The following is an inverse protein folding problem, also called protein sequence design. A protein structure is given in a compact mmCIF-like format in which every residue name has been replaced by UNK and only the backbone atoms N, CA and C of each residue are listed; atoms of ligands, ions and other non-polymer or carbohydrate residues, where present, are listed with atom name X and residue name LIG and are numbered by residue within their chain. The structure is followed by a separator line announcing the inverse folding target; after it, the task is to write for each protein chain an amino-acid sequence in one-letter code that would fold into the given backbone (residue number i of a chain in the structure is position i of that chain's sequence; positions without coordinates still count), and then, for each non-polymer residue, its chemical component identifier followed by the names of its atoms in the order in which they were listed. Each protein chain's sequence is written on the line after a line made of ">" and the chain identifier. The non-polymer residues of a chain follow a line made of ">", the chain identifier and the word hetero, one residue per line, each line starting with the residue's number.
data_IF_283980635971
#
_entry.id   IF_283980635971
#
_cell.length_a   1.000
_cell.length_b   1.000
_cell.length_c   1.000
_cell.angle_alpha   90.00
_cell.angle_beta   90.00
_cell.angle_gamma   90.00
#
_symmetry.space_group_name_H-M   'P 1'
#
loop_
_entity.id
_entity.type
_entity.pdbx_description
1 polymer ?
2 non-polymer ?
#
# COMPACT_ATOMS: atom_id res chain seq x y z
N UNK A 1 20.29 7.15 -15.59
CA UNK A 1 20.06 6.47 -16.91
C UNK A 1 20.09 4.93 -16.78
N UNK A 2 21.02 4.40 -16.00
CA UNK A 2 20.94 3.00 -15.59
C UNK A 2 20.23 2.93 -14.23
N UNK A 3 18.94 2.56 -14.27
CA UNK A 3 18.09 2.50 -13.09
C UNK A 3 17.90 1.10 -12.56
N UNK A 4 18.15 0.92 -11.27
CA UNK A 4 17.67 -0.27 -10.59
C UNK A 4 16.50 0.17 -9.75
N UNK A 5 15.35 -0.42 -10.01
CA UNK A 5 14.15 -0.17 -9.25
C UNK A 5 13.90 -1.37 -8.35
N UNK A 6 13.44 -1.13 -7.14
CA UNK A 6 13.15 -2.22 -6.25
C UNK A 6 11.70 -2.14 -5.82
N UNK A 7 10.92 -3.15 -6.19
CA UNK A 7 9.54 -3.23 -5.74
C UNK A 7 9.44 -4.32 -4.70
N UNK A 8 9.14 -3.91 -3.47
CA UNK A 8 9.10 -4.85 -2.34
C UNK A 8 7.81 -5.66 -2.21
N UNK A 9 7.68 -6.33 -1.07
CA UNK A 9 6.48 -7.07 -0.73
C UNK A 9 5.43 -6.13 -0.18
N UNK A 10 4.21 -6.28 -0.70
CA UNK A 10 3.06 -5.36 -0.49
C UNK A 10 2.86 -4.49 -1.73
N UNK A 11 3.97 -4.06 -2.33
CA UNK A 11 4.00 -2.87 -3.19
C UNK A 11 3.24 -3.00 -4.54
N UNK A 12 2.81 -4.21 -4.89
CA UNK A 12 1.89 -4.42 -6.02
C UNK A 12 1.24 -5.81 -6.13
N UNK A 13 0.95 -6.43 -4.99
CA UNK A 13 0.40 -7.80 -4.94
C UNK A 13 -0.85 -8.05 -5.82
N UNK A 14 -0.59 -8.43 -7.08
CA UNK A 14 -1.58 -8.93 -8.04
C UNK A 14 -2.91 -8.17 -8.27
N UNK A 15 -2.86 -6.85 -8.20
CA UNK A 15 -4.00 -6.00 -8.59
C UNK A 15 -3.80 -5.48 -10.01
N UNK A 16 -4.66 -5.93 -10.93
CA UNK A 16 -4.48 -5.73 -12.37
C UNK A 16 -4.22 -4.28 -12.79
N UNK A 17 -4.99 -3.35 -12.23
CA UNK A 17 -4.86 -1.93 -12.60
C UNK A 17 -3.62 -1.25 -12.01
N UNK A 18 -3.28 -1.56 -10.77
CA UNK A 18 -2.11 -0.98 -10.12
C UNK A 18 -0.83 -1.45 -10.82
N UNK A 19 -0.79 -2.74 -11.17
CA UNK A 19 0.31 -3.31 -11.95
C UNK A 19 0.40 -2.64 -13.33
N UNK A 20 -0.73 -2.37 -13.94
CA UNK A 20 -0.71 -1.66 -15.19
C UNK A 20 -0.09 -0.27 -14.96
N UNK A 21 -0.43 0.35 -13.83
CA UNK A 21 0.06 1.68 -13.46
C UNK A 21 1.59 1.70 -13.32
N UNK A 22 2.12 0.73 -12.59
CA UNK A 22 3.56 0.61 -12.41
C UNK A 22 4.30 0.35 -13.71
N UNK A 23 3.82 -0.62 -14.48
CA UNK A 23 4.45 -1.00 -15.74
C UNK A 23 4.54 0.21 -16.67
N UNK A 24 3.43 0.93 -16.79
CA UNK A 24 3.38 2.13 -17.64
C UNK A 24 4.48 3.13 -17.28
N UNK A 25 4.68 3.35 -15.99
CA UNK A 25 5.77 4.20 -15.53
C UNK A 25 7.13 3.60 -15.92
N UNK A 26 7.29 2.30 -15.72
CA UNK A 26 8.57 1.66 -15.99
C UNK A 26 8.86 1.73 -17.47
N UNK A 27 7.81 1.53 -18.27
CA UNK A 27 7.90 1.65 -19.72
C UNK A 27 8.36 3.06 -20.10
N UNK A 28 7.76 4.08 -19.48
CA UNK A 28 8.16 5.48 -19.71
C UNK A 28 9.64 5.71 -19.46
N UNK A 29 10.10 5.30 -18.29
CA UNK A 29 11.50 5.45 -17.93
C UNK A 29 12.39 4.69 -18.89
N UNK A 30 11.90 3.56 -19.37
CA UNK A 30 12.62 2.73 -20.32
C UNK A 30 12.73 3.35 -21.72
N UNK A 31 11.82 4.27 -22.06
CA UNK A 31 11.88 4.94 -23.38
C UNK A 31 13.16 5.75 -23.47
N UNK A 32 13.47 6.47 -22.39
CA UNK A 32 14.69 7.24 -22.30
C UNK A 32 15.91 6.44 -21.82
N UNK A 33 15.71 5.55 -20.85
CA UNK A 33 16.81 4.94 -20.08
C UNK A 33 16.84 3.40 -20.03
N UNK A 34 17.72 2.88 -19.18
CA UNK A 34 17.93 1.44 -19.00
C UNK A 34 17.52 0.96 -17.59
N UNK A 35 16.42 0.22 -17.52
CA UNK A 35 15.78 -0.13 -16.24
C UNK A 35 15.95 -1.59 -15.86
N UNK A 36 16.41 -1.83 -14.63
CA UNK A 36 16.34 -3.15 -14.03
C UNK A 36 15.27 -3.12 -12.94
N UNK A 37 14.48 -4.19 -12.83
CA UNK A 37 13.42 -4.23 -11.82
C UNK A 37 13.58 -5.48 -11.01
N UNK A 38 13.66 -5.32 -9.69
CA UNK A 38 13.68 -6.47 -8.81
C UNK A 38 12.40 -6.52 -8.01
N UNK A 39 11.56 -7.51 -8.31
CA UNK A 39 10.34 -7.70 -7.52
C UNK A 39 10.55 -8.62 -6.32
N UNK A 40 9.69 -8.46 -5.32
CA UNK A 40 9.78 -9.29 -4.11
C UNK A 40 8.59 -10.23 -4.00
N UNK A 41 8.62 -11.08 -2.98
CA UNK A 41 7.62 -12.12 -2.82
C UNK A 41 6.21 -11.73 -2.40
N UNK A 42 6.06 -10.59 -1.73
CA UNK A 42 4.75 -10.07 -1.34
C UNK A 42 3.92 -11.02 -0.51
N UNK A 43 2.60 -10.94 -0.67
CA UNK A 43 1.70 -11.87 0.02
C UNK A 43 2.15 -13.28 -0.32
N UNK A 44 2.25 -13.53 -1.62
CA UNK A 44 2.59 -14.82 -2.18
C UNK A 44 3.70 -15.54 -1.45
N UNK A 45 4.83 -14.87 -1.28
CA UNK A 45 5.98 -15.50 -0.64
C UNK A 45 5.71 -15.70 0.82
N UNK A 46 5.22 -14.66 1.48
CA UNK A 46 4.94 -14.71 2.90
C UNK A 46 4.05 -15.90 3.21
N UNK A 47 2.97 -16.00 2.42
CA UNK A 47 1.96 -17.04 2.54
C UNK A 47 2.62 -18.39 2.42
N UNK A 48 3.38 -18.58 1.35
CA UNK A 48 3.88 -19.90 1.03
C UNK A 48 4.98 -20.37 1.97
N UNK A 49 5.82 -19.44 2.40
CA UNK A 49 6.87 -19.75 3.36
C UNK A 49 6.21 -20.13 4.67
N UNK A 50 5.28 -19.28 5.12
CA UNK A 50 4.43 -19.59 6.28
C UNK A 50 3.95 -21.04 6.20
N UNK A 51 3.21 -21.37 5.15
CA UNK A 51 2.69 -22.73 4.96
C UNK A 51 3.81 -23.78 4.91
N UNK A 52 4.92 -23.42 4.28
CA UNK A 52 6.01 -24.37 4.09
C UNK A 52 6.74 -24.64 5.40
N UNK A 53 6.96 -23.60 6.20
CA UNK A 53 7.46 -23.75 7.57
C UNK A 53 6.51 -24.61 8.41
N UNK A 54 5.22 -24.27 8.36
CA UNK A 54 4.17 -25.02 9.03
C UNK A 54 4.27 -26.52 8.74
N UNK A 55 4.70 -26.86 7.52
CA UNK A 55 4.79 -28.26 7.11
C UNK A 55 6.16 -28.87 7.40
N UNK A 56 7.05 -28.06 7.97
CA UNK A 56 8.37 -28.54 8.42
C UNK A 56 9.47 -28.51 7.37
N UNK A 57 9.53 -27.42 6.61
CA UNK A 57 10.58 -27.20 5.62
C UNK A 57 11.85 -26.75 6.28
N UNK A 58 12.97 -27.13 5.68
CA UNK A 58 14.26 -26.56 6.03
C UNK A 58 14.24 -25.11 5.60
N UNK A 59 15.06 -24.30 6.25
CA UNK A 59 15.10 -22.87 5.98
C UNK A 59 15.61 -22.60 4.55
N UNK A 60 16.54 -23.43 4.12
CA UNK A 60 17.05 -23.43 2.76
C UNK A 60 15.94 -23.67 1.74
N UNK A 61 15.09 -24.67 2.01
CA UNK A 61 14.01 -24.98 1.09
C UNK A 61 12.98 -23.86 1.04
N UNK A 62 12.71 -23.28 2.21
CA UNK A 62 11.87 -22.09 2.33
C UNK A 62 12.43 -21.04 1.40
N UNK A 63 13.75 -20.85 1.50
CA UNK A 63 14.47 -19.89 0.68
C UNK A 63 14.13 -20.05 -0.80
N UNK A 64 14.17 -21.29 -1.30
CA UNK A 64 13.82 -21.60 -2.68
C UNK A 64 12.37 -21.20 -3.03
N UNK A 65 11.44 -21.65 -2.19
CA UNK A 65 10.04 -21.28 -2.32
C UNK A 65 9.89 -19.79 -2.47
N UNK A 66 10.66 -19.05 -1.67
CA UNK A 66 10.57 -17.60 -1.68
C UNK A 66 11.01 -17.06 -3.02
N UNK A 67 12.12 -17.59 -3.52
CA UNK A 67 12.68 -17.09 -4.77
C UNK A 67 11.66 -17.36 -5.86
N UNK A 68 11.14 -18.60 -5.87
CA UNK A 68 10.11 -19.02 -6.81
C UNK A 68 9.03 -17.97 -6.87
N UNK A 69 8.52 -17.65 -5.69
CA UNK A 69 7.42 -16.73 -5.56
C UNK A 69 7.79 -15.37 -6.13
N UNK A 70 9.02 -14.94 -5.89
CA UNK A 70 9.46 -13.64 -6.45
C UNK A 70 9.42 -13.71 -7.97
N UNK A 71 9.96 -14.79 -8.52
CA UNK A 71 10.03 -15.02 -9.94
C UNK A 71 8.68 -14.98 -10.56
N UNK A 72 7.67 -15.51 -9.86
CA UNK A 72 6.31 -15.53 -10.35
C UNK A 72 5.74 -14.12 -10.44
N UNK A 73 5.89 -13.37 -9.36
CA UNK A 73 5.46 -11.98 -9.33
C UNK A 73 6.13 -11.19 -10.44
N UNK A 74 7.40 -11.51 -10.67
CA UNK A 74 8.17 -10.88 -11.71
C UNK A 74 7.52 -11.18 -13.07
N UNK A 75 7.22 -12.46 -13.31
CA UNK A 75 6.53 -12.87 -14.55
C UNK A 75 5.31 -11.98 -14.75
N UNK A 76 4.50 -11.90 -13.71
CA UNK A 76 3.26 -11.16 -13.76
C UNK A 76 3.51 -9.72 -14.22
N UNK A 77 4.56 -9.11 -13.68
CA UNK A 77 4.90 -7.74 -14.02
C UNK A 77 5.33 -7.63 -15.49
N UNK A 78 6.02 -8.66 -15.98
CA UNK A 78 6.58 -8.66 -17.33
C UNK A 78 5.48 -8.69 -18.39
N UNK A 79 4.40 -9.42 -18.08
CA UNK A 79 3.22 -9.43 -18.92
C UNK A 79 2.87 -8.01 -19.25
N UNK A 80 2.85 -7.19 -18.20
CA UNK A 80 2.38 -5.83 -18.30
C UNK A 80 3.32 -4.90 -19.06
N UNK A 81 4.63 -5.20 -19.06
CA UNK A 81 5.54 -4.33 -19.82
C UNK A 81 6.11 -4.99 -21.07
N UNK A 82 5.73 -4.47 -22.26
CA UNK A 82 6.08 -5.05 -23.55
C UNK A 82 7.56 -4.98 -23.93
N UNK A 83 8.28 -4.00 -23.39
CA UNK A 83 9.70 -3.83 -23.69
C UNK A 83 10.62 -4.64 -22.75
N UNK A 84 10.01 -5.53 -21.97
CA UNK A 84 10.76 -6.31 -21.01
C UNK A 84 11.23 -7.60 -21.62
N UNK A 85 12.36 -8.09 -21.14
CA UNK A 85 12.78 -9.44 -21.47
C UNK A 85 11.75 -10.42 -20.92
N UNK A 86 11.23 -11.30 -21.78
CA UNK A 86 10.24 -12.30 -21.40
C UNK A 86 10.84 -13.38 -20.52
N UNK A 87 12.16 -13.42 -20.47
CA UNK A 87 12.89 -14.31 -19.56
C UNK A 87 13.09 -13.62 -18.22
N UNK A 88 12.88 -14.34 -17.12
CA UNK A 88 13.23 -13.84 -15.79
C UNK A 88 14.63 -14.33 -15.48
N UNK A 89 15.62 -13.42 -15.50
CA UNK A 89 16.97 -13.89 -15.15
C UNK A 89 17.04 -14.50 -13.75
N UNK A 90 17.96 -15.44 -13.59
CA UNK A 90 18.07 -16.22 -12.37
C UNK A 90 19.39 -15.85 -11.68
N UNK A 91 20.17 -15.00 -12.37
CA UNK A 91 21.41 -14.43 -11.83
C UNK A 91 21.80 -13.14 -12.57
N UNK A 92 22.75 -12.41 -12.00
CA UNK A 92 23.07 -11.06 -12.47
C UNK A 92 23.71 -11.08 -13.86
N UNK A 93 24.54 -12.08 -14.12
CA UNK A 93 25.15 -12.18 -15.45
C UNK A 93 24.04 -12.27 -16.50
N UNK A 94 23.17 -13.26 -16.32
CA UNK A 94 21.94 -13.36 -17.08
C UNK A 94 21.23 -12.01 -17.18
N UNK A 95 21.06 -11.34 -16.03
CA UNK A 95 20.35 -10.07 -15.94
C UNK A 95 21.04 -9.00 -16.76
N UNK A 96 22.37 -9.05 -16.81
CA UNK A 96 23.10 -8.06 -17.56
C UNK A 96 23.14 -8.45 -19.01
N UNK A 97 23.29 -9.74 -19.28
CA UNK A 97 23.23 -10.23 -20.65
C UNK A 97 21.95 -9.72 -21.33
N UNK A 98 20.82 -9.95 -20.66
CA UNK A 98 19.51 -9.54 -21.17
C UNK A 98 19.37 -8.05 -21.32
N UNK A 99 20.14 -7.31 -20.52
CA UNK A 99 20.12 -5.85 -20.58
C UNK A 99 20.67 -5.35 -21.91
N UNK A 100 21.50 -6.19 -22.55
CA UNK A 100 22.10 -5.85 -23.84
C UNK A 100 21.10 -6.00 -25.00
N UNK A 101 20.03 -6.76 -24.78
CA UNK A 101 19.01 -6.95 -25.80
C UNK A 101 17.70 -6.25 -25.47
N UNK A 102 17.52 -5.90 -24.19
CA UNK A 102 16.26 -5.31 -23.71
C UNK A 102 16.46 -4.05 -22.86
N UNK A 103 15.50 -3.13 -22.96
CA UNK A 103 15.56 -1.89 -22.18
C UNK A 103 15.06 -2.11 -20.76
N UNK A 104 14.24 -3.14 -20.54
CA UNK A 104 13.82 -3.51 -19.20
C UNK A 104 14.10 -4.97 -18.92
N UNK A 105 14.75 -5.22 -17.80
CA UNK A 105 14.96 -6.57 -17.32
C UNK A 105 14.28 -6.65 -15.98
N UNK A 106 13.57 -7.75 -15.73
CA UNK A 106 12.83 -7.90 -14.48
C UNK A 106 13.21 -9.21 -13.83
N UNK A 107 13.73 -9.18 -12.62
CA UNK A 107 14.09 -10.41 -11.94
C UNK A 107 13.49 -10.52 -10.55
N UNK A 108 13.41 -11.75 -10.05
CA UNK A 108 13.07 -11.98 -8.65
C UNK A 108 14.34 -12.01 -7.83
N UNK A 109 14.43 -12.94 -6.89
CA UNK A 109 15.64 -13.13 -6.09
C UNK A 109 16.71 -13.94 -6.80
N UNK A 110 17.86 -14.08 -6.15
CA UNK A 110 18.95 -14.91 -6.66
C UNK A 110 19.43 -15.83 -5.57
N UNK A 111 20.43 -15.38 -4.81
CA UNK A 111 20.97 -16.23 -3.75
C UNK A 111 19.90 -16.34 -2.67
N UNK A 112 19.64 -17.58 -2.22
CA UNK A 112 18.79 -17.88 -1.06
C UNK A 112 19.34 -17.29 0.25
N UNK A 113 19.11 -16.01 0.47
CA UNK A 113 19.57 -15.33 1.69
C UNK A 113 18.79 -14.05 1.97
N UNK A 114 19.51 -13.00 2.35
CA UNK A 114 18.89 -11.68 2.51
C UNK A 114 18.34 -11.17 1.15
N UNK A 115 17.34 -10.29 1.22
CA UNK A 115 16.44 -10.12 0.09
C UNK A 115 16.11 -8.70 -0.38
N UNK A 116 15.79 -8.65 -1.68
CA UNK A 116 15.14 -7.54 -2.40
C UNK A 116 15.85 -6.20 -2.39
N UNK A 117 15.87 -5.54 -1.23
CA UNK A 117 16.70 -4.36 -1.05
C UNK A 117 18.15 -4.73 -1.29
N UNK A 118 18.61 -5.78 -0.60
CA UNK A 118 20.00 -6.19 -0.65
C UNK A 118 20.32 -6.71 -2.04
N UNK A 119 19.44 -7.60 -2.52
CA UNK A 119 19.53 -8.11 -3.87
C UNK A 119 19.69 -6.98 -4.91
N UNK A 120 18.82 -5.98 -4.84
CA UNK A 120 18.86 -4.89 -5.82
C UNK A 120 20.09 -4.00 -5.65
N UNK A 121 20.55 -3.85 -4.41
CA UNK A 121 21.76 -3.08 -4.12
C UNK A 121 22.94 -3.78 -4.78
N UNK A 122 23.05 -5.08 -4.53
CA UNK A 122 24.05 -5.91 -5.20
C UNK A 122 24.01 -5.75 -6.72
N UNK A 123 22.82 -5.83 -7.30
CA UNK A 123 22.63 -5.69 -8.73
C UNK A 123 23.11 -4.34 -9.26
N UNK A 124 22.73 -3.28 -8.55
CA UNK A 124 23.15 -1.93 -8.87
C UNK A 124 24.66 -1.81 -8.97
N UNK A 125 25.33 -2.29 -7.92
CA UNK A 125 26.78 -2.35 -7.85
C UNK A 125 27.36 -3.11 -9.04
N UNK A 126 27.00 -4.39 -9.14
CA UNK A 126 27.37 -5.30 -10.24
C UNK A 126 27.37 -4.66 -11.61
N UNK A 127 26.32 -3.92 -11.91
CA UNK A 127 26.17 -3.37 -13.24
C UNK A 127 26.57 -1.90 -13.29
N UNK A 128 27.09 -1.40 -12.18
CA UNK A 128 27.45 0.03 -12.03
C UNK A 128 26.25 0.91 -12.38
N UNK A 129 25.24 0.90 -11.51
CA UNK A 129 24.01 1.60 -11.82
C UNK A 129 24.14 3.08 -11.55
N UNK A 130 23.38 3.88 -12.30
CA UNK A 130 23.34 5.33 -12.11
C UNK A 130 22.52 5.72 -10.90
N UNK A 131 21.45 4.97 -10.62
CA UNK A 131 20.55 5.31 -9.53
C UNK A 131 19.77 4.10 -9.05
N UNK A 132 19.84 3.87 -7.75
CA UNK A 132 19.10 2.79 -7.15
C UNK A 132 17.84 3.34 -6.47
N UNK A 133 16.69 3.04 -7.05
CA UNK A 133 15.43 3.54 -6.53
C UNK A 133 14.70 2.44 -5.74
N UNK A 134 14.63 2.61 -4.42
CA UNK A 134 14.06 1.57 -3.59
C UNK A 134 12.62 1.90 -3.14
N UNK A 135 11.66 1.45 -3.94
CA UNK A 135 10.25 1.80 -3.80
C UNK A 135 9.60 0.94 -2.74
N UNK A 136 9.41 1.52 -1.57
CA UNK A 136 8.85 0.78 -0.44
C UNK A 136 7.44 1.30 -0.13
N UNK A 137 6.86 0.82 0.97
CA UNK A 137 5.53 1.25 1.38
C UNK A 137 5.56 2.38 2.41
N UNK A 138 6.77 2.79 2.80
CA UNK A 138 6.94 4.01 3.61
C UNK A 138 7.58 5.12 2.78
N UNK A 139 7.55 6.34 3.30
CA UNK A 139 7.84 7.54 2.52
C UNK A 139 9.34 7.82 2.40
N UNK A 140 10.13 7.32 3.35
CA UNK A 140 11.57 7.50 3.33
C UNK A 140 12.17 6.80 4.52
N UNK A 141 13.36 7.23 4.93
CA UNK A 141 13.97 6.72 6.14
C UNK A 141 13.52 7.60 7.31
N UNK A 142 13.22 7.00 8.45
CA UNK A 142 12.64 7.75 9.55
C UNK A 142 13.49 7.73 10.80
N UNK A 143 13.17 8.65 11.72
CA UNK A 143 14.01 8.93 12.88
C UNK A 143 14.21 7.73 13.81
N UNK A 144 15.21 7.81 14.68
CA UNK A 144 15.28 6.92 15.84
C UNK A 144 13.97 7.12 16.57
N UNK A 145 13.31 6.02 16.91
CA UNK A 145 11.84 5.97 17.09
C UNK A 145 11.16 6.17 15.71
N UNK A 146 11.16 5.11 14.87
CA UNK A 146 10.59 5.25 13.53
C UNK A 146 9.12 4.84 13.50
N UNK A 147 8.75 4.04 12.50
CA UNK A 147 7.45 3.39 12.44
C UNK A 147 6.31 4.39 12.25
N UNK A 148 5.08 3.87 12.27
CA UNK A 148 3.85 4.64 12.35
C UNK A 148 3.54 4.87 13.83
N UNK A 149 4.28 5.84 14.38
CA UNK A 149 4.14 6.37 15.73
C UNK A 149 4.37 7.88 15.63
N UNK A 150 4.36 8.58 16.76
CA UNK A 150 4.28 10.05 16.71
C UNK A 150 5.62 10.80 16.64
N UNK A 151 6.70 10.19 17.17
CA UNK A 151 8.00 10.86 17.25
C UNK A 151 8.86 10.65 16.00
N UNK A 152 8.37 11.11 14.84
CA UNK A 152 8.95 10.63 13.59
C UNK A 152 8.97 11.63 12.45
N UNK A 153 10.15 12.04 11.98
CA UNK A 153 10.19 12.57 10.61
C UNK A 153 11.17 11.80 9.76
N UNK A 154 11.02 11.95 8.44
CA UNK A 154 11.95 11.35 7.51
C UNK A 154 13.18 12.25 7.37
N UNK A 155 14.24 11.70 6.78
CA UNK A 155 15.43 12.46 6.48
C UNK A 155 15.44 12.74 4.98
N UNK A 156 15.27 13.99 4.58
CA UNK A 156 15.17 14.32 3.16
C UNK A 156 16.44 13.99 2.35
N UNK A 157 17.60 14.13 2.98
CA UNK A 157 18.82 13.52 2.41
C UNK A 157 19.66 12.86 3.48
N UNK A 158 20.60 12.01 3.06
CA UNK A 158 21.50 11.30 3.96
C UNK A 158 22.80 10.92 3.28
N UNK A 159 23.85 10.74 4.07
CA UNK A 159 25.05 10.14 3.54
C UNK A 159 24.86 8.66 3.72
N UNK A 160 25.49 7.85 2.85
CA UNK A 160 25.67 6.42 3.08
C UNK A 160 25.98 6.09 4.54
N UNK A 161 27.05 6.67 5.07
CA UNK A 161 27.51 6.39 6.44
C UNK A 161 26.41 6.66 7.47
N UNK A 162 25.70 7.77 7.27
CA UNK A 162 24.54 8.12 8.11
C UNK A 162 23.51 7.01 8.07
N UNK A 163 23.10 6.63 6.86
CA UNK A 163 22.12 5.58 6.64
C UNK A 163 22.53 4.28 7.32
N UNK A 164 23.79 3.89 7.17
CA UNK A 164 24.30 2.70 7.84
C UNK A 164 24.04 2.79 9.34
N UNK A 165 24.51 3.87 9.95
CA UNK A 165 24.29 4.12 11.37
C UNK A 165 22.83 4.01 11.75
N UNK A 166 21.97 4.61 10.93
CA UNK A 166 20.54 4.67 11.18
C UNK A 166 19.91 3.28 11.23
N UNK A 167 20.41 2.36 10.40
CA UNK A 167 19.93 0.97 10.39
C UNK A 167 20.96 0.03 11.00
N UNK A 168 21.71 0.55 11.96
CA UNK A 168 22.71 -0.26 12.62
C UNK A 168 22.49 -0.74 14.10
N UNK A 169 21.38 -0.56 14.82
CA UNK A 169 20.15 0.25 14.63
C UNK A 169 19.18 -0.15 13.51
N UNK A 175 6.38 -4.93 15.74
CA UNK A 175 7.02 -5.17 14.46
C UNK A 175 7.70 -3.90 13.98
N UNK A 176 7.82 -3.72 12.65
CA UNK A 176 7.31 -4.66 11.64
C UNK A 176 8.26 -4.78 10.42
N UNK A 177 7.91 -4.18 9.28
CA UNK A 177 8.75 -4.19 8.08
C UNK A 177 9.98 -3.29 8.29
N UNK A 178 11.09 -3.63 7.63
CA UNK A 178 12.41 -3.07 8.01
C UNK A 178 12.50 -1.52 8.02
N UNK A 179 12.43 -0.78 6.91
CA UNK A 179 12.89 -1.13 5.58
C UNK A 179 14.21 -0.39 5.48
N UNK A 180 14.74 -0.38 4.27
CA UNK A 180 16.13 -0.75 3.95
C UNK A 180 16.86 -1.67 4.94
N UNK A 181 17.41 -2.73 4.35
CA UNK A 181 18.18 -3.72 5.08
C UNK A 181 19.55 -3.15 5.42
N UNK A 182 20.16 -3.70 6.46
CA UNK A 182 21.49 -3.30 6.91
C UNK A 182 22.54 -3.59 5.85
N UNK A 183 22.50 -4.81 5.32
CA UNK A 183 23.44 -5.22 4.27
C UNK A 183 23.22 -4.41 3.01
N UNK A 184 21.96 -4.09 2.72
CA UNK A 184 21.62 -3.22 1.61
C UNK A 184 22.32 -1.87 1.73
N UNK A 185 22.22 -1.27 2.92
CA UNK A 185 22.87 0.01 3.24
C UNK A 185 24.39 -0.07 3.13
N UNK A 186 24.96 -1.11 3.74
CA UNK A 186 26.39 -1.37 3.65
C UNK A 186 26.82 -1.44 2.21
N UNK A 187 26.05 -2.20 1.43
CA UNK A 187 26.29 -2.34 -0.01
C UNK A 187 26.17 -1.00 -0.73
N UNK A 188 25.19 -0.19 -0.35
CA UNK A 188 25.02 1.16 -0.93
C UNK A 188 26.21 2.06 -0.61
N UNK A 189 26.76 1.89 0.60
CA UNK A 189 27.92 2.67 1.02
C UNK A 189 29.15 2.30 0.21
N UNK A 190 29.36 1.00 0.05
CA UNK A 190 30.46 0.51 -0.78
C UNK A 190 30.32 1.00 -2.21
N UNK A 191 29.12 0.87 -2.75
CA UNK A 191 28.88 1.14 -4.17
C UNK A 191 28.90 2.62 -4.51
N UNK A 192 28.69 3.46 -3.50
CA UNK A 192 28.61 4.90 -3.67
C UNK A 192 27.58 5.30 -4.75
N UNK A 193 26.53 4.50 -4.88
CA UNK A 193 25.47 4.72 -5.87
C UNK A 193 24.31 5.52 -5.29
N UNK A 194 23.95 6.61 -5.97
CA UNK A 194 22.88 7.49 -5.50
C UNK A 194 21.58 6.69 -5.33
N UNK A 195 21.10 6.63 -4.10
CA UNK A 195 19.94 5.82 -3.78
C UNK A 195 18.72 6.68 -3.43
N UNK A 196 17.53 6.13 -3.66
CA UNK A 196 16.30 6.71 -3.16
C UNK A 196 15.59 5.69 -2.30
N UNK A 197 14.92 6.15 -1.26
CA UNK A 197 14.05 5.31 -0.46
C UNK A 197 12.72 6.03 -0.44
N UNK A 198 11.72 5.45 -1.08
CA UNK A 198 10.50 6.20 -1.36
C UNK A 198 9.22 5.40 -1.18
N UNK A 199 8.11 6.13 -1.07
CA UNK A 199 6.80 5.53 -1.17
C UNK A 199 6.56 5.14 -2.62
N UNK A 200 6.44 3.84 -2.85
CA UNK A 200 6.43 3.27 -4.18
C UNK A 200 5.16 3.55 -4.95
N UNK A 201 5.14 4.68 -5.62
CA UNK A 201 4.03 5.02 -6.48
C UNK A 201 4.61 5.57 -7.76
N UNK A 202 3.97 5.25 -8.90
CA UNK A 202 4.30 5.71 -10.25
C UNK A 202 4.84 7.13 -10.30
N UNK A 203 4.19 8.05 -9.59
CA UNK A 203 4.63 9.44 -9.53
C UNK A 203 6.01 9.59 -8.89
N UNK A 204 6.16 9.02 -7.69
CA UNK A 204 7.42 9.12 -6.96
C UNK A 204 8.57 8.47 -7.71
N UNK A 205 8.33 7.30 -8.29
CA UNK A 205 9.32 6.60 -9.09
C UNK A 205 9.81 7.50 -10.23
N UNK A 206 8.85 8.09 -10.94
CA UNK A 206 9.14 9.03 -12.01
C UNK A 206 9.99 10.19 -11.52
N UNK A 207 9.56 10.79 -10.41
CA UNK A 207 10.30 11.87 -9.75
C UNK A 207 11.73 11.46 -9.40
N UNK A 208 11.88 10.33 -8.72
CA UNK A 208 13.20 9.83 -8.35
C UNK A 208 14.11 9.67 -9.56
N UNK A 209 13.55 9.12 -10.63
CA UNK A 209 14.27 8.96 -11.90
C UNK A 209 14.75 10.34 -12.37
N UNK A 210 13.85 11.32 -12.34
CA UNK A 210 14.16 12.68 -12.79
C UNK A 210 15.02 13.47 -11.80
N UNK A 211 15.62 12.77 -10.83
CA UNK A 211 16.56 13.35 -9.85
C UNK A 211 16.07 14.45 -8.92
N UNK A 212 14.87 14.27 -8.35
CA UNK A 212 14.24 15.32 -7.57
C UNK A 212 14.11 14.95 -6.10
N UNK A 213 13.50 15.84 -5.33
CA UNK A 213 13.26 15.60 -3.91
C UNK A 213 12.06 14.68 -3.71
N UNK A 214 12.36 13.40 -3.49
CA UNK A 214 11.36 12.46 -3.02
C UNK A 214 12.00 11.66 -1.90
N UNK A 215 11.16 11.27 -0.94
CA UNK A 215 11.57 10.44 0.19
C UNK A 215 12.90 10.78 0.83
N UNK A 216 13.83 9.83 0.78
CA UNK A 216 15.13 10.01 1.34
C UNK A 216 16.14 9.80 0.23
N UNK A 217 16.85 10.84 -0.14
CA UNK A 217 17.93 10.68 -1.12
C UNK A 217 19.17 10.31 -0.34
N UNK A 218 19.97 9.41 -0.89
CA UNK A 218 21.21 9.00 -0.27
C UNK A 218 22.34 9.06 -1.29
N UNK A 219 23.37 9.86 -1.02
CA UNK A 219 24.49 10.06 -1.95
C UNK A 219 25.80 10.45 -1.25
N UNK B 1 -9.54 14.25 16.49
CA UNK B 1 -9.69 13.47 17.76
C UNK B 1 -10.81 12.40 17.67
N UNK B 2 -11.93 12.72 17.03
CA UNK B 2 -12.89 11.69 16.64
C UNK B 2 -12.57 11.28 15.22
N UNK B 3 -11.92 10.12 15.08
CA UNK B 3 -11.52 9.65 13.76
C UNK B 3 -12.45 8.55 13.26
N UNK B 4 -12.94 8.73 12.04
CA UNK B 4 -13.50 7.61 11.28
C UNK B 4 -12.46 7.18 10.27
N UNK B 5 -12.02 5.93 10.37
CA UNK B 5 -11.10 5.34 9.39
C UNK B 5 -11.86 4.37 8.50
N UNK B 6 -11.56 4.43 7.22
CA UNK B 6 -12.18 3.49 6.29
C UNK B 6 -11.14 2.58 5.66
N UNK B 7 -11.24 1.28 5.94
CA UNK B 7 -10.40 0.30 5.29
C UNK B 7 -11.22 -0.47 4.27
N UNK B 8 -10.96 -0.23 2.99
CA UNK B 8 -11.73 -0.83 1.91
C UNK B 8 -11.36 -2.27 1.59
N UNK B 9 -11.87 -2.74 0.44
CA UNK B 9 -11.56 -4.07 -0.06
C UNK B 9 -10.23 -4.08 -0.80
N UNK B 10 -9.41 -5.09 -0.50
CA UNK B 10 -7.99 -5.19 -0.88
C UNK B 10 -7.10 -4.83 0.31
N UNK B 11 -7.53 -3.82 1.08
CA UNK B 11 -6.64 -3.02 1.93
C UNK B 11 -6.01 -3.76 3.13
N UNK B 12 -6.48 -4.98 3.42
CA UNK B 12 -5.80 -5.86 4.39
C UNK B 12 -6.28 -7.31 4.41
N UNK B 13 -6.62 -7.86 3.23
CA UNK B 13 -7.20 -9.22 3.13
C UNK B 13 -6.39 -10.33 3.83
N UNK B 14 -6.71 -10.55 5.10
CA UNK B 14 -6.22 -11.68 5.93
C UNK B 14 -4.73 -12.08 5.94
N UNK B 15 -3.83 -11.09 5.85
CA UNK B 15 -2.41 -11.32 6.04
C UNK B 15 -2.05 -10.95 7.48
N UNK B 16 -1.67 -11.95 8.27
CA UNK B 16 -1.41 -11.79 9.72
C UNK B 16 -0.55 -10.58 10.11
N UNK B 17 0.62 -10.45 9.49
CA UNK B 17 1.54 -9.36 9.79
C UNK B 17 1.02 -7.98 9.37
N UNK B 18 0.38 -7.89 8.20
CA UNK B 18 -0.09 -6.59 7.70
C UNK B 18 -1.20 -6.09 8.60
N UNK B 19 -2.05 -7.02 9.02
CA UNK B 19 -3.12 -6.71 9.97
C UNK B 19 -2.53 -6.25 11.32
N UNK B 20 -1.52 -6.97 11.79
CA UNK B 20 -0.83 -6.53 12.99
C UNK B 20 -0.31 -5.10 12.80
N UNK B 21 0.19 -4.79 11.60
CA UNK B 21 0.72 -3.47 11.27
C UNK B 21 -0.38 -2.40 11.34
N UNK B 22 -1.55 -2.69 10.76
CA UNK B 22 -2.70 -1.76 10.82
C UNK B 22 -3.24 -1.56 12.23
N UNK B 23 -3.46 -2.66 12.95
CA UNK B 23 -3.93 -2.61 14.33
C UNK B 23 -3.04 -1.73 15.18
N UNK B 24 -1.73 -1.98 15.12
CA UNK B 24 -0.77 -1.23 15.90
C UNK B 24 -0.87 0.27 15.70
N UNK B 25 -1.07 0.68 14.43
CA UNK B 25 -1.33 2.07 14.12
C UNK B 25 -2.65 2.54 14.77
N UNK B 26 -3.70 1.75 14.63
CA UNK B 26 -5.01 2.13 15.16
C UNK B 26 -4.96 2.26 16.67
N UNK B 27 -4.28 1.32 17.31
CA UNK B 27 -4.05 1.37 18.74
C UNK B 27 -3.29 2.61 19.18
N UNK B 28 -2.25 2.99 18.43
CA UNK B 28 -1.55 4.26 18.65
C UNK B 28 -2.47 5.47 18.62
N UNK B 29 -3.22 5.59 17.53
CA UNK B 29 -4.17 6.68 17.39
C UNK B 29 -5.21 6.67 18.52
N UNK B 30 -5.58 5.45 18.95
CA UNK B 30 -6.52 5.27 20.04
C UNK B 30 -6.01 5.67 21.41
N UNK B 31 -4.68 5.65 21.60
CA UNK B 31 -4.09 6.07 22.88
C UNK B 31 -4.45 7.53 23.16
N UNK B 32 -4.32 8.36 22.14
CA UNK B 32 -4.66 9.78 22.23
C UNK B 32 -6.14 10.07 21.96
N UNK B 33 -6.73 9.37 21.00
CA UNK B 33 -8.02 9.78 20.42
C UNK B 33 -9.11 8.73 20.46
N UNK B 34 -10.18 9.00 19.71
CA UNK B 34 -11.37 8.14 19.59
C UNK B 34 -11.57 7.67 18.15
N UNK B 35 -11.39 6.36 17.94
CA UNK B 35 -11.34 5.79 16.60
C UNK B 35 -12.51 4.86 16.28
N UNK B 36 -13.15 5.14 15.15
CA UNK B 36 -14.09 4.21 14.58
C UNK B 36 -13.45 3.63 13.33
N UNK B 37 -13.59 2.32 13.15
CA UNK B 37 -13.07 1.65 11.96
C UNK B 37 -14.19 0.94 11.19
N UNK B 38 -14.29 1.23 9.90
CA UNK B 38 -15.22 0.52 9.03
C UNK B 38 -14.48 -0.34 7.98
N UNK B 39 -14.48 -1.65 8.18
CA UNK B 39 -13.84 -2.55 7.25
C UNK B 39 -14.80 -2.97 6.12
N UNK B 40 -14.24 -3.33 4.97
CA UNK B 40 -15.03 -3.75 3.83
C UNK B 40 -14.87 -5.23 3.57
N UNK B 41 -15.57 -5.72 2.55
CA UNK B 41 -15.64 -7.16 2.29
C UNK B 41 -14.40 -7.83 1.71
N UNK B 42 -13.61 -7.07 0.95
CA UNK B 42 -12.38 -7.55 0.34
C UNK B 42 -12.60 -8.73 -0.59
N UNK B 43 -11.61 -9.62 -0.62
CA UNK B 43 -11.66 -10.83 -1.43
C UNK B 43 -12.91 -11.59 -1.01
N UNK B 44 -12.97 -11.86 0.29
CA UNK B 44 -14.04 -12.59 0.94
C UNK B 44 -15.43 -12.25 0.40
N UNK B 45 -15.82 -10.98 0.50
CA UNK B 45 -17.13 -10.59 0.01
C UNK B 45 -17.23 -10.82 -1.49
N UNK B 46 -16.23 -10.32 -2.23
CA UNK B 46 -16.24 -10.39 -3.70
C UNK B 46 -16.46 -11.83 -4.13
N UNK B 47 -15.65 -12.70 -3.54
CA UNK B 47 -15.68 -14.14 -3.72
C UNK B 47 -17.07 -14.72 -3.46
N UNK B 48 -17.61 -14.42 -2.28
CA UNK B 48 -18.87 -15.02 -1.84
C UNK B 48 -20.10 -14.55 -2.59
N UNK B 49 -20.18 -13.23 -2.82
CA UNK B 49 -21.21 -12.66 -3.68
C UNK B 49 -21.12 -13.28 -5.08
N UNK B 50 -19.91 -13.29 -5.66
CA UNK B 50 -19.66 -13.93 -6.95
C UNK B 50 -20.33 -15.31 -6.99
N UNK B 51 -19.93 -16.17 -6.06
CA UNK B 51 -20.53 -17.50 -5.92
C UNK B 51 -22.03 -17.45 -5.64
N UNK B 52 -22.48 -16.50 -4.83
CA UNK B 52 -23.88 -16.45 -4.47
C UNK B 52 -24.74 -16.03 -5.65
N UNK B 53 -24.23 -15.09 -6.45
CA UNK B 53 -24.87 -14.69 -7.71
C UNK B 53 -24.94 -15.88 -8.65
N UNK B 54 -23.80 -16.56 -8.80
CA UNK B 54 -23.68 -17.77 -9.65
C UNK B 54 -24.72 -18.83 -9.31
N UNK B 55 -25.14 -18.87 -8.05
CA UNK B 55 -26.12 -19.84 -7.59
C UNK B 55 -27.54 -19.29 -7.66
N UNK B 56 -27.66 -18.03 -8.05
CA UNK B 56 -28.96 -17.41 -8.29
C UNK B 56 -29.57 -16.72 -7.09
N UNK B 57 -28.74 -15.99 -6.34
CA UNK B 57 -29.22 -15.21 -5.20
C UNK B 57 -29.97 -13.96 -5.65
N UNK B 58 -30.94 -13.52 -4.85
CA UNK B 58 -31.49 -12.19 -4.99
C UNK B 58 -30.41 -11.17 -4.59
N UNK B 59 -30.50 -9.94 -5.11
CA UNK B 59 -29.48 -8.94 -4.88
C UNK B 59 -29.48 -8.54 -3.42
N UNK B 60 -30.67 -8.60 -2.82
CA UNK B 60 -30.86 -8.30 -1.42
C UNK B 60 -30.12 -9.34 -0.57
N UNK B 61 -30.22 -10.60 -0.96
CA UNK B 61 -29.53 -11.67 -0.25
C UNK B 61 -28.01 -11.60 -0.41
N UNK B 62 -27.53 -11.29 -1.62
CA UNK B 62 -26.12 -10.98 -1.86
C UNK B 62 -25.67 -9.90 -0.92
N UNK B 63 -26.49 -8.85 -0.81
CA UNK B 63 -26.24 -7.76 0.12
C UNK B 63 -25.93 -8.29 1.53
N UNK B 64 -26.77 -9.22 2.00
CA UNK B 64 -26.60 -9.76 3.35
C UNK B 64 -25.27 -10.49 3.51
N UNK B 65 -24.99 -11.39 2.59
CA UNK B 65 -23.72 -12.10 2.52
C UNK B 65 -22.53 -11.13 2.54
N UNK B 66 -22.64 -10.05 1.78
CA UNK B 66 -21.61 -9.03 1.79
C UNK B 66 -21.40 -8.48 3.19
N UNK B 67 -22.49 -8.10 3.85
CA UNK B 67 -22.38 -7.49 5.18
C UNK B 67 -21.74 -8.49 6.12
N UNK B 68 -22.26 -9.72 6.08
CA UNK B 68 -21.69 -10.85 6.76
C UNK B 68 -20.17 -10.86 6.68
N UNK B 69 -19.67 -10.97 5.46
CA UNK B 69 -18.25 -10.93 5.15
C UNK B 69 -17.52 -9.74 5.78
N UNK B 70 -18.06 -8.53 5.57
CA UNK B 70 -17.44 -7.37 6.15
C UNK B 70 -17.28 -7.61 7.66
N UNK B 71 -18.34 -8.08 8.30
CA UNK B 71 -18.37 -8.28 9.76
C UNK B 71 -17.28 -9.26 10.20
N UNK B 72 -17.05 -10.28 9.37
CA UNK B 72 -16.03 -11.28 9.62
C UNK B 72 -14.61 -10.69 9.54
N UNK B 73 -14.34 -9.95 8.48
CA UNK B 73 -13.11 -9.21 8.39
C UNK B 73 -12.94 -8.33 9.62
N UNK B 74 -14.03 -7.69 10.02
CA UNK B 74 -13.99 -6.78 11.14
C UNK B 74 -13.59 -7.51 12.42
N UNK B 75 -14.15 -8.70 12.62
CA UNK B 75 -13.81 -9.52 13.76
C UNK B 75 -12.31 -9.80 13.75
N UNK B 76 -11.80 -10.12 12.58
CA UNK B 76 -10.40 -10.46 12.43
C UNK B 76 -9.56 -9.30 12.91
N UNK B 77 -9.89 -8.11 12.43
CA UNK B 77 -9.15 -6.91 12.84
C UNK B 77 -9.21 -6.67 14.36
N UNK B 78 -10.36 -6.93 14.97
CA UNK B 78 -10.58 -6.73 16.40
C UNK B 78 -9.68 -7.62 17.27
N UNK B 79 -9.43 -8.84 16.80
CA UNK B 79 -8.53 -9.76 17.50
C UNK B 79 -7.25 -9.00 17.70
N UNK B 80 -6.82 -8.36 16.63
CA UNK B 80 -5.55 -7.68 16.59
C UNK B 80 -5.45 -6.45 17.49
N UNK B 81 -6.55 -5.71 17.67
CA UNK B 81 -6.49 -4.55 18.55
C UNK B 81 -7.18 -4.75 19.91
N UNK B 82 -6.38 -4.73 21.00
CA UNK B 82 -6.87 -5.08 22.34
C UNK B 82 -7.81 -4.03 22.96
N UNK B 83 -7.72 -2.79 22.51
CA UNK B 83 -8.57 -1.71 23.01
C UNK B 83 -9.87 -1.55 22.23
N UNK B 84 -10.19 -2.53 21.41
CA UNK B 84 -11.41 -2.49 20.64
C UNK B 84 -12.54 -3.19 21.38
N UNK B 85 -13.77 -2.72 21.13
CA UNK B 85 -14.97 -3.44 21.56
C UNK B 85 -15.03 -4.79 20.86
N UNK B 86 -15.09 -5.86 21.64
CA UNK B 86 -15.18 -7.24 21.10
C UNK B 86 -16.50 -7.54 20.39
N UNK B 87 -17.43 -6.60 20.41
CA UNK B 87 -18.66 -6.74 19.69
C UNK B 87 -18.47 -6.00 18.36
N UNK B 88 -18.95 -6.57 17.28
CA UNK B 88 -19.07 -5.83 16.05
C UNK B 88 -20.47 -5.20 15.99
N UNK B 89 -20.55 -3.85 16.08
CA UNK B 89 -21.84 -3.18 15.97
C UNK B 89 -22.48 -3.43 14.63
N UNK B 90 -23.81 -3.46 14.63
CA UNK B 90 -24.61 -3.83 13.48
C UNK B 90 -25.35 -2.60 12.97
N UNK B 91 -25.23 -1.51 13.74
CA UNK B 91 -25.79 -0.18 13.41
C UNK B 91 -25.05 0.91 14.18
N UNK B 92 -25.25 2.15 13.77
CA UNK B 92 -24.45 3.26 14.28
C UNK B 92 -24.75 3.54 15.73
N UNK B 93 -26.01 3.37 16.15
CA UNK B 93 -26.36 3.62 17.56
C UNK B 93 -25.55 2.71 18.43
N UNK B 94 -25.58 1.40 18.13
CA UNK B 94 -24.67 0.43 18.73
C UNK B 94 -23.21 0.90 18.66
N UNK B 95 -22.78 1.36 17.48
CA UNK B 95 -21.41 1.83 17.26
C UNK B 95 -21.05 2.98 18.18
N UNK B 96 -22.00 3.89 18.38
CA UNK B 96 -21.78 5.02 19.24
C UNK B 96 -21.92 4.60 20.70
N UNK B 97 -22.89 3.75 20.99
CA UNK B 97 -23.04 3.21 22.35
C UNK B 97 -21.71 2.63 22.82
N UNK B 98 -21.12 1.80 21.98
CA UNK B 98 -19.86 1.15 22.26
C UNK B 98 -18.71 2.12 22.34
N UNK B 99 -18.84 3.26 21.67
CA UNK B 99 -17.79 4.27 21.69
C UNK B 99 -17.67 4.90 23.07
N UNK B 100 -18.72 4.79 23.87
CA UNK B 100 -18.75 5.32 25.23
C UNK B 100 -17.99 4.42 26.22
N UNK B 101 -17.80 3.16 25.86
CA UNK B 101 -17.06 2.22 26.71
C UNK B 101 -15.70 1.83 26.15
N UNK B 102 -15.46 2.12 24.87
CA UNK B 102 -14.22 1.71 24.21
C UNK B 102 -13.64 2.81 23.35
N UNK B 103 -12.30 2.81 23.23
CA UNK B 103 -11.60 3.82 22.42
C UNK B 103 -11.58 3.45 20.94
N UNK B 104 -11.78 2.16 20.66
CA UNK B 104 -11.88 1.72 19.29
C UNK B 104 -13.15 0.89 19.07
N UNK B 105 -13.93 1.31 18.08
CA UNK B 105 -15.05 0.53 17.62
C UNK B 105 -14.79 0.16 16.18
N UNK B 106 -15.04 -1.11 15.85
CA UNK B 106 -14.80 -1.62 14.51
C UNK B 106 -16.06 -2.28 14.00
N UNK B 107 -16.58 -1.76 12.90
CA UNK B 107 -17.80 -2.33 12.31
C UNK B 107 -17.68 -2.70 10.83
N UNK B 108 -18.59 -3.57 10.40
CA UNK B 108 -18.69 -3.94 9.01
C UNK B 108 -19.66 -2.98 8.34
N UNK B 109 -20.51 -3.51 7.47
CA UNK B 109 -21.59 -2.75 6.86
C UNK B 109 -22.79 -2.65 7.78
N UNK B 110 -23.77 -1.84 7.36
CA UNK B 110 -25.06 -1.75 8.06
C UNK B 110 -26.22 -1.97 7.09
N UNK B 111 -26.66 -0.90 6.43
CA UNK B 111 -27.74 -1.01 5.45
C UNK B 111 -27.23 -1.73 4.20
N UNK B 112 -27.95 -2.77 3.76
CA UNK B 112 -27.73 -3.44 2.48
C UNK B 112 -27.89 -2.51 1.29
N UNK B 113 -26.86 -1.73 0.97
CA UNK B 113 -26.88 -0.82 -0.17
C UNK B 113 -25.48 -0.41 -0.57
N UNK B 114 -25.30 0.88 -0.85
CA UNK B 114 -23.97 1.44 -1.15
C UNK B 114 -23.05 1.30 0.07
N UNK B 115 -21.75 1.25 -0.18
CA UNK B 115 -20.85 0.63 0.78
C UNK B 115 -19.58 1.38 1.15
N UNK B 116 -19.12 1.04 2.35
CA UNK B 116 -17.81 1.36 2.98
C UNK B 116 -17.39 2.82 3.04
N UNK B 117 -17.13 3.42 1.89
CA UNK B 117 -16.89 4.86 1.81
C UNK B 117 -18.13 5.59 2.29
N UNK B 118 -19.26 5.27 1.68
CA UNK B 118 -20.54 5.90 2.01
C UNK B 118 -20.90 5.59 3.44
N UNK B 119 -20.87 4.29 3.77
CA UNK B 119 -21.13 3.85 5.14
C UNK B 119 -20.32 4.64 6.17
N UNK B 120 -19.03 4.78 5.94
CA UNK B 120 -18.18 5.48 6.88
C UNK B 120 -18.42 6.98 6.87
N UNK B 121 -18.80 7.52 5.71
CA UNK B 121 -19.16 8.94 5.61
C UNK B 121 -20.39 9.21 6.46
N UNK B 122 -21.44 8.42 6.25
CA UNK B 122 -22.62 8.41 7.11
C UNK B 122 -22.28 8.34 8.61
N UNK B 123 -21.44 7.40 9.00
CA UNK B 123 -21.00 7.24 10.39
C UNK B 123 -20.32 8.47 10.95
N UNK B 124 -19.44 9.06 10.15
CA UNK B 124 -18.76 10.29 10.53
C UNK B 124 -19.75 11.40 10.89
N UNK B 125 -20.69 11.61 9.98
CA UNK B 125 -21.75 12.61 10.14
C UNK B 125 -22.57 12.34 11.39
N UNK B 126 -23.14 11.13 11.48
CA UNK B 126 -23.92 10.63 12.64
C UNK B 126 -23.29 10.95 13.98
N UNK B 127 -22.00 10.67 14.12
CA UNK B 127 -21.33 10.88 15.38
C UNK B 127 -20.58 12.20 15.46
N UNK B 128 -20.77 13.05 14.45
CA UNK B 128 -20.03 14.34 14.32
C UNK B 128 -18.53 14.13 14.44
N UNK B 129 -17.93 13.54 13.41
CA UNK B 129 -16.53 13.13 13.50
C UNK B 129 -15.64 14.31 13.19
N UNK B 130 -14.45 14.33 13.82
CA UNK B 130 -13.46 15.38 13.60
C UNK B 130 -12.75 15.20 12.26
N UNK B 131 -12.53 13.96 11.88
CA UNK B 131 -11.81 13.65 10.65
C UNK B 131 -12.21 12.28 10.08
N UNK B 132 -12.57 12.30 8.79
CA UNK B 132 -12.85 11.08 8.05
C UNK B 132 -11.65 10.68 7.18
N UNK B 133 -10.93 9.64 7.59
CA UNK B 133 -9.78 9.14 6.86
C UNK B 133 -10.15 7.91 6.00
N UNK B 134 -10.17 8.13 4.70
CA UNK B 134 -10.55 7.09 3.75
C UNK B 134 -9.34 6.36 3.14
N UNK B 135 -8.89 5.31 3.81
CA UNK B 135 -7.68 4.57 3.41
C UNK B 135 -7.94 3.62 2.26
N UNK B 136 -7.65 4.06 1.04
CA UNK B 136 -7.85 3.27 -0.16
C UNK B 136 -6.51 2.70 -0.70
N UNK B 137 -6.57 2.04 -1.87
CA UNK B 137 -5.38 1.46 -2.48
C UNK B 137 -4.74 2.37 -3.51
N UNK B 138 -5.38 3.52 -3.75
CA UNK B 138 -4.75 4.59 -4.53
C UNK B 138 -4.31 5.73 -3.61
N UNK B 139 -3.55 6.67 -4.15
CA UNK B 139 -2.82 7.68 -3.37
C UNK B 139 -3.67 8.91 -3.00
N UNK B 140 -4.61 9.26 -3.87
CA UNK B 140 -5.51 10.38 -3.60
C UNK B 140 -6.61 10.37 -4.64
N UNK B 141 -7.20 11.53 -4.88
CA UNK B 141 -8.17 11.67 -5.96
C UNK B 141 -7.41 12.12 -7.19
N UNK B 142 -7.77 11.57 -8.35
CA UNK B 142 -7.00 11.82 -9.57
C UNK B 142 -7.74 12.58 -10.68
N UNK B 143 -6.96 13.07 -11.65
CA UNK B 143 -7.38 14.10 -12.63
C UNK B 143 -8.42 13.71 -13.69
N UNK B 144 -8.28 14.30 -14.88
CA UNK B 144 -9.25 14.21 -15.97
C UNK B 144 -9.29 12.83 -16.63
N UNK B 145 -10.38 12.11 -16.35
CA UNK B 145 -10.71 10.74 -16.82
C UNK B 145 -10.55 9.63 -15.75
N UNK B 146 -9.31 9.35 -15.27
CA UNK B 146 -7.94 9.60 -15.71
C UNK B 146 -7.25 8.40 -16.40
N UNK B 147 -5.98 8.57 -16.77
CA UNK B 147 -5.15 7.51 -17.34
C UNK B 147 -3.68 7.85 -17.04
N UNK B 148 -2.82 6.82 -17.02
CA UNK B 148 -1.45 6.93 -16.50
C UNK B 148 -0.45 7.72 -17.35
N UNK B 149 -0.18 8.96 -16.94
CA UNK B 149 0.93 9.78 -17.46
C UNK B 149 1.39 10.78 -16.37
N UNK B 150 2.38 11.62 -16.70
CA UNK B 150 2.89 12.63 -15.74
C UNK B 150 1.91 13.80 -15.55
N UNK B 151 1.31 14.24 -16.65
CA UNK B 151 0.33 15.34 -16.63
C UNK B 151 -1.02 14.97 -15.99
N UNK B 152 -1.24 13.68 -15.73
CA UNK B 152 -2.35 13.23 -14.88
C UNK B 152 -1.83 12.97 -13.46
N UNK B 153 -2.51 13.56 -12.48
CA UNK B 153 -2.02 13.66 -11.10
C UNK B 153 -3.16 13.71 -10.07
N UNK B 154 -2.79 13.59 -8.80
CA UNK B 154 -3.75 13.73 -7.70
C UNK B 154 -3.98 15.21 -7.40
N UNK B 155 -5.04 15.50 -6.64
CA UNK B 155 -5.29 16.85 -6.16
C UNK B 155 -4.93 16.90 -4.67
N UNK B 156 -3.88 17.63 -4.31
CA UNK B 156 -3.37 17.67 -2.92
C UNK B 156 -4.34 18.26 -1.89
N UNK B 157 -5.20 19.18 -2.34
CA UNK B 157 -6.41 19.53 -1.59
C UNK B 157 -7.61 19.75 -2.52
N UNK B 158 -8.80 19.78 -1.93
CA UNK B 158 -10.07 19.97 -2.68
C UNK B 158 -11.13 20.55 -1.76
N UNK B 159 -12.14 21.16 -2.37
CA UNK B 159 -13.35 21.50 -1.66
C UNK B 159 -14.26 20.31 -1.86
N UNK B 160 -15.16 20.06 -0.89
CA UNK B 160 -16.30 19.16 -1.05
C UNK B 160 -16.96 19.27 -2.44
N UNK B 161 -17.39 20.48 -2.81
CA UNK B 161 -18.07 20.73 -4.08
C UNK B 161 -17.24 20.27 -5.27
N UNK B 162 -15.94 20.57 -5.21
CA UNK B 162 -15.00 20.12 -6.22
C UNK B 162 -15.01 18.59 -6.33
N UNK B 163 -14.82 17.93 -5.19
CA UNK B 163 -14.83 16.46 -5.11
C UNK B 163 -16.12 15.89 -5.68
N UNK B 164 -17.25 16.50 -5.33
CA UNK B 164 -18.52 16.06 -5.87
C UNK B 164 -18.46 16.06 -7.40
N UNK B 165 -18.13 17.21 -7.98
CA UNK B 165 -17.98 17.36 -9.43
C UNK B 165 -17.07 16.31 -10.04
N UNK B 166 -15.93 16.09 -9.40
CA UNK B 166 -14.92 15.14 -9.86
C UNK B 166 -15.49 13.72 -9.99
N UNK B 167 -16.34 13.33 -9.04
CA UNK B 167 -16.96 12.01 -9.09
C UNK B 167 -18.44 12.10 -9.47
N UNK B 168 -18.77 13.13 -10.25
CA UNK B 168 -20.13 13.31 -10.71
C UNK B 168 -20.14 13.10 -12.20
N UNK B 169 -18.91 13.09 -12.72
CA UNK B 169 -18.59 12.89 -14.11
C UNK B 169 -17.65 11.71 -14.24
N UNK B 170 -18.21 10.61 -14.75
CA UNK B 170 -17.51 9.38 -15.12
C UNK B 170 -18.50 8.48 -15.89
N UNK B 171 -18.90 7.36 -15.27
CA UNK B 171 -19.79 6.35 -15.88
C UNK B 171 -19.39 5.91 -17.29
N UNK B 175 -11.54 6.17 -15.40
CA UNK B 175 -12.36 5.75 -14.27
C UNK B 175 -11.54 5.14 -13.14
N UNK B 176 -10.36 5.71 -12.88
CA UNK B 176 -9.51 5.33 -11.74
C UNK B 176 -10.19 5.80 -10.45
N UNK B 177 -10.98 6.87 -10.58
CA UNK B 177 -11.83 7.36 -9.49
C UNK B 177 -12.98 6.41 -9.15
N UNK B 178 -12.72 5.11 -9.20
CA UNK B 178 -13.67 4.11 -8.71
C UNK B 178 -13.83 4.21 -7.19
N UNK B 179 -12.85 4.86 -6.55
CA UNK B 179 -12.98 5.24 -5.16
C UNK B 179 -12.98 6.76 -5.20
N UNK B 180 -13.35 7.51 -4.18
CA UNK B 180 -14.51 7.49 -3.31
C UNK B 180 -15.85 7.43 -4.09
N UNK B 181 -16.90 7.02 -3.38
CA UNK B 181 -18.25 6.91 -3.95
C UNK B 181 -18.88 8.30 -4.11
N UNK B 182 -19.81 8.42 -5.04
CA UNK B 182 -20.54 9.67 -5.27
C UNK B 182 -21.35 10.08 -4.04
N UNK B 183 -22.11 9.13 -3.50
CA UNK B 183 -22.94 9.37 -2.31
C UNK B 183 -22.08 9.67 -1.10
N UNK B 184 -20.90 9.03 -1.04
CA UNK B 184 -19.91 9.33 -0.01
C UNK B 184 -19.50 10.80 -0.05
N UNK B 185 -19.16 11.26 -1.26
CA UNK B 185 -18.76 12.66 -1.51
C UNK B 185 -19.88 13.66 -1.19
N UNK B 186 -21.07 13.39 -1.72
CA UNK B 186 -22.27 14.15 -1.38
C UNK B 186 -22.43 14.23 0.14
N UNK B 187 -22.36 13.07 0.81
CA UNK B 187 -22.41 13.01 2.26
C UNK B 187 -21.29 13.82 2.91
N UNK B 188 -20.08 13.73 2.36
CA UNK B 188 -18.97 14.54 2.88
C UNK B 188 -19.24 16.05 2.77
N UNK B 189 -19.89 16.44 1.66
CA UNK B 189 -20.23 17.83 1.42
C UNK B 189 -21.24 18.34 2.44
N UNK B 190 -22.30 17.57 2.65
CA UNK B 190 -23.32 17.87 3.66
C UNK B 190 -22.71 17.98 5.05
N UNK B 191 -21.87 17.01 5.39
CA UNK B 191 -21.30 16.90 6.75
C UNK B 191 -20.24 17.94 7.05
N UNK B 192 -19.63 18.48 5.99
CA UNK B 192 -18.54 19.46 6.13
C UNK B 192 -17.43 18.95 7.06
N UNK B 193 -17.22 17.63 7.06
CA UNK B 193 -16.18 16.99 7.86
C UNK B 193 -14.88 16.80 7.07
N UNK B 194 -13.77 17.26 7.65
CA UNK B 194 -12.44 17.18 7.02
C UNK B 194 -12.12 15.74 6.65
N UNK B 195 -12.01 15.50 5.35
CA UNK B 195 -11.78 14.17 4.80
C UNK B 195 -10.36 14.01 4.22
N UNK B 196 -9.87 12.78 4.24
CA UNK B 196 -8.65 12.39 3.57
C UNK B 196 -8.99 11.26 2.61
N UNK B 197 -8.31 11.24 1.47
CA UNK B 197 -8.37 10.12 0.54
C UNK B 197 -6.94 9.67 0.30
N UNK B 198 -6.56 8.49 0.80
CA UNK B 198 -5.15 8.16 0.87
C UNK B 198 -4.81 6.72 0.50
N UNK B 199 -3.55 6.49 0.16
CA UNK B 199 -3.04 5.13 0.09
C UNK B 199 -2.95 4.55 1.51
N UNK B 200 -3.78 3.55 1.75
CA UNK B 200 -3.94 2.98 3.07
C UNK B 200 -2.72 2.26 3.59
N UNK B 201 -1.79 3.00 4.18
CA UNK B 201 -0.69 2.38 4.89
C UNK B 201 -0.60 3.03 6.26
N UNK B 202 -0.31 2.24 7.29
CA UNK B 202 -0.06 2.68 8.67
C UNK B 202 0.61 4.06 8.79
N UNK B 203 1.63 4.33 7.96
CA UNK B 203 2.28 5.64 7.95
C UNK B 203 1.33 6.74 7.53
N UNK B 204 0.65 6.54 6.39
CA UNK B 204 -0.25 7.56 5.85
C UNK B 204 -1.42 7.83 6.76
N UNK B 205 -1.93 6.77 7.37
CA UNK B 205 -3.05 6.89 8.31
C UNK B 205 -2.64 7.78 9.48
N UNK B 206 -1.48 7.45 10.07
CA UNK B 206 -0.86 8.23 11.15
C UNK B 206 -0.65 9.71 10.77
N UNK B 207 -0.12 9.94 9.58
CA UNK B 207 0.03 11.27 9.00
C UNK B 207 -1.29 12.02 8.87
N UNK B 208 -2.29 11.37 8.29
CA UNK B 208 -3.64 11.95 8.14
C UNK B 208 -4.28 12.33 9.49
N UNK B 209 -4.13 11.45 10.49
CA UNK B 209 -4.52 11.74 11.87
C UNK B 209 -3.83 13.01 12.39
N UNK B 210 -2.52 13.10 12.19
CA UNK B 210 -1.74 14.25 12.63
C UNK B 210 -1.93 15.49 11.76
N UNK B 211 -2.95 15.47 10.90
CA UNK B 211 -3.37 16.62 10.09
C UNK B 211 -2.37 17.15 9.09
N UNK B 212 -1.75 16.25 8.33
CA UNK B 212 -0.65 16.62 7.43
C UNK B 212 -1.01 16.45 5.96
N UNK B 213 -0.04 16.76 5.09
CA UNK B 213 -0.21 16.59 3.65
C UNK B 213 -0.06 15.12 3.28
N UNK B 214 -1.20 14.45 3.15
CA UNK B 214 -1.26 13.12 2.56
C UNK B 214 -2.40 13.09 1.55
N UNK B 215 -2.24 12.26 0.53
CA UNK B 215 -3.20 12.09 -0.54
C UNK B 215 -3.92 13.34 -0.97
N UNK B 216 -5.23 13.30 -0.81
CA UNK B 216 -6.09 14.41 -1.15
C UNK B 216 -6.81 14.81 0.13
N UNK B 217 -6.54 16.02 0.60
CA UNK B 217 -7.28 16.55 1.74
C UNK B 217 -8.53 17.24 1.20
N UNK B 218 -9.66 17.06 1.90
CA UNK B 218 -10.90 17.68 1.48
C UNK B 218 -11.51 18.38 2.69
N UNK B 219 -11.74 19.69 2.56
CA UNK B 219 -12.27 20.52 3.65
C UNK B 219 -13.02 21.76 3.15
#
# INVERSE_FOLDING_TARGET
>A
MKVVLSLGGSVLSNESEKIREFAKTIESVAQQNQVFVVVGGGKLAREYIKSARELGASETFCDYIGIAATRLNAMLLISAIPSAAKKVPVDFMEAEELSKLYRVVVMGGTFPGHTTDATAALLAEFIKADVFINATNVDGVYSADPKSDTSAVKYDRLSPQQLVEIVSRSSAKAGTNVVIDLLAAKIIERSKIKTYVILGTPENIMKAVKGEAVGTVIA
>B
MKVVLSLGGSVLSNESEKIREFAKTIESVAQQNQVFVVVGGGKLAREYIKSARELGASETFCDYIGIAATRLNAMLLISAIPSAAKKVPVDFMEAEELSKLYRVVVMGGTFPGHTTDATAALLAEFIKADVFINATNVDGVYSADPKSDTSAVKYDRLSPQQLVEIVSRSSAKAGTNVVIDLLAAKIIERSKIKTYVILGTPENIMKAVKGEAVGTVIA
#
